data_IF_961489125826
#
_entry.id   IF_961489125826
#
_cell.length_a   1.000
_cell.length_b   1.000
_cell.length_c   1.000
_cell.angle_alpha   90.00
_cell.angle_beta   90.00
_cell.angle_gamma   90.00
#
_symmetry.space_group_name_H-M   'P 1'
#
loop_
_entity.id
_entity.type
_entity.pdbx_description
1 polymer ?
#
# COMPACT_ATOMS: atom_id res chain seq x y z
N UNK A 1 21.74 -11.00 5.89
CA UNK A 1 20.90 -11.30 7.23
C UNK A 1 20.40 -10.26 8.07
N UNK A 2 19.31 -9.67 8.00
CA UNK A 2 18.42 -8.77 8.00
C UNK A 2 17.81 -8.89 10.00
N UNK A 3 18.06 -7.87 10.71
CA UNK A 3 17.88 -8.38 12.00
C UNK A 3 17.08 -7.09 12.64
N UNK A 4 15.32 -6.91 13.18
CA UNK A 4 15.18 -5.84 13.87
C UNK A 4 15.49 -6.22 15.00
N UNK A 5 16.22 -4.93 15.97
CA UNK A 5 16.44 -4.81 17.44
C UNK A 5 15.48 -4.01 17.99
N UNK A 6 14.94 -4.50 19.31
CA UNK A 6 13.76 -3.95 19.92
C UNK A 6 14.56 -4.01 21.44
N UNK A 7 14.52 -2.24 22.12
CA UNK A 7 14.19 -2.54 23.66
C UNK A 7 13.53 -1.59 23.91
N UNK A 8 12.47 -2.58 24.71
CA UNK A 8 10.99 -2.01 25.54
C UNK A 8 11.09 -1.78 26.97
N UNK A 9 12.58 -1.46 27.25
CA UNK A 9 12.73 -0.85 28.56
C UNK A 9 12.56 0.37 28.71
N UNK A 10 13.73 1.29 29.88
CA UNK A 10 14.24 2.82 29.59
C UNK A 10 14.85 2.69 28.71
N UNK A 11 14.39 3.92 27.70
CA UNK A 11 15.08 4.51 26.60
C UNK A 11 14.89 3.56 25.58
N UNK A 12 13.57 3.25 25.25
CA UNK A 12 13.24 2.40 24.13
C UNK A 12 13.70 2.78 23.00
N UNK A 13 13.90 1.80 22.22
CA UNK A 13 14.84 1.87 20.68
C UNK A 13 14.45 1.03 19.60
N UNK A 14 14.48 1.09 18.80
CA UNK A 14 14.68 0.19 17.80
C UNK A 14 15.89 0.41 17.12
N UNK A 15 16.72 -0.68 16.62
CA UNK A 15 17.45 -0.93 15.42
C UNK A 15 17.15 -1.72 14.01
N UNK A 16 17.88 -1.79 13.11
CA UNK A 16 17.97 -2.16 11.73
C UNK A 16 19.33 -2.63 11.38
N UNK A 17 19.77 -4.14 11.62
CA UNK A 17 21.36 -4.70 11.07
C UNK A 17 20.51 -5.12 9.70
N UNK A 18 21.49 -5.11 9.20
CA UNK A 18 21.54 -5.45 7.75
C UNK A 18 23.33 -6.07 7.44
N UNK A 19 23.09 -7.44 7.21
CA UNK A 19 24.92 -8.38 7.29
C UNK A 19 25.51 -7.71 8.67
N UNK A 20 25.54 -7.28 10.03
CA UNK A 20 26.21 -7.02 10.75
C UNK A 20 26.52 -5.35 10.89
N UNK A 21 25.98 -4.68 9.72
CA UNK A 21 26.05 -3.07 9.78
C UNK A 21 24.76 -2.56 10.06
N UNK A 22 24.89 -1.53 11.05
CA UNK A 22 23.70 -1.06 11.41
C UNK A 22 23.33 0.01 10.16
N UNK A 23 21.97 0.07 9.84
CA UNK A 23 21.38 0.44 8.86
C UNK A 23 20.90 1.85 9.74
N UNK A 24 19.84 1.76 10.82
CA UNK A 24 19.03 2.59 11.62
C UNK A 24 19.44 2.28 13.02
N UNK A 25 19.32 3.85 13.26
CA UNK A 25 18.35 3.41 15.60
C UNK A 25 18.14 4.70 15.30
N UNK A 26 16.80 4.69 16.30
CA UNK A 26 15.92 5.57 16.58
C UNK A 26 15.26 5.32 18.02
N UNK A 27 15.82 6.16 18.82
CA UNK A 27 14.86 5.93 20.56
C UNK A 27 13.45 6.97 19.87
N UNK A 28 12.77 5.96 20.93
CA UNK A 28 11.18 6.50 21.01
C UNK A 28 10.90 8.03 21.47
N UNK A 29 11.91 8.57 22.74
CA UNK A 29 12.12 9.79 23.13
C UNK A 29 11.80 11.09 22.12
N UNK A 30 12.29 10.26 20.79
CA UNK A 30 13.28 11.32 19.81
C UNK A 30 11.71 11.84 18.58
N UNK A 31 10.67 11.00 18.64
CA UNK A 31 9.30 10.63 18.02
C UNK A 31 8.59 11.39 19.09
N UNK A 32 8.48 10.64 20.46
CA UNK A 32 7.58 11.84 21.85
C UNK A 32 7.71 13.08 21.93
N UNK A 33 9.27 13.29 22.32
CA UNK A 33 9.99 14.41 23.00
C UNK A 33 9.45 14.27 24.61
N UNK A 34 9.20 12.91 24.91
CA UNK A 34 9.39 12.52 26.06
C UNK A 34 10.86 11.67 26.34
N UNK A 35 11.91 12.50 27.69
CA UNK A 35 12.89 12.33 27.76
C UNK A 35 13.19 10.66 28.47
N UNK A 36 13.79 9.66 28.03
CA UNK A 36 13.88 8.29 29.06
C UNK A 36 12.43 7.67 28.47
N UNK A 37 12.20 7.81 27.91
CA UNK A 37 10.60 7.06 27.15
C UNK A 37 11.29 5.46 27.02
N UNK A 38 10.09 5.18 28.14
CA UNK A 38 10.07 3.15 28.63
C UNK A 38 8.95 2.72 27.65
N UNK A 39 9.25 1.19 28.06
CA UNK A 39 7.85 0.86 26.86
C UNK A 39 7.70 0.05 25.43
N UNK A 40 6.70 -0.06 24.68
CA UNK A 40 7.03 -0.97 23.33
C UNK A 40 7.03 0.29 22.49
N UNK A 41 8.45 0.53 22.13
CA UNK A 41 9.13 1.79 20.77
C UNK A 41 8.30 1.67 19.85
N UNK A 42 6.70 2.00 19.61
CA UNK A 42 6.01 2.18 18.55
C UNK A 42 6.42 3.30 17.55
N UNK A 43 6.44 4.18 18.02
CA UNK A 43 6.87 5.14 16.73
C UNK A 43 8.55 5.45 16.15
N UNK A 44 9.48 4.98 17.24
CA UNK A 44 10.73 4.65 16.41
C UNK A 44 10.89 3.62 15.85
N UNK A 45 9.79 2.04 15.99
CA UNK A 45 9.18 1.44 15.17
C UNK A 45 8.73 0.96 13.46
N UNK A 46 8.13 2.43 13.56
CA UNK A 46 7.08 3.09 12.84
C UNK A 46 8.21 3.52 11.64
N UNK A 47 9.07 4.74 12.46
CA UNK A 47 9.72 5.07 11.80
C UNK A 47 10.92 4.17 11.09
N UNK A 48 11.42 3.12 11.86
CA UNK A 48 12.67 2.06 11.09
C UNK A 48 11.77 2.02 9.73
N UNK A 49 10.48 0.91 9.77
CA UNK A 49 10.07 0.59 8.93
C UNK A 49 9.93 1.48 7.49
N UNK A 50 9.17 2.62 8.09
CA UNK A 50 9.11 3.85 6.73
C UNK A 50 10.50 3.67 6.07
N UNK A 51 11.67 3.98 6.75
CA UNK A 51 12.95 4.48 6.13
C UNK A 51 13.43 2.96 5.22
N UNK A 52 13.43 2.05 5.82
CA UNK A 52 13.34 0.87 5.21
C UNK A 52 12.24 0.46 3.73
N UNK A 53 11.21 0.71 4.01
CA UNK A 53 10.38 0.68 2.76
C UNK A 53 10.89 2.10 1.99
N UNK A 54 11.12 2.96 2.20
CA UNK A 54 11.83 4.61 1.59
C UNK A 54 12.69 3.83 1.20
N UNK A 55 13.78 3.60 1.68
CA UNK A 55 15.10 2.64 0.93
C UNK A 55 14.83 1.53 -0.20
N UNK A 56 13.96 0.55 -0.17
CA UNK A 56 13.55 -0.48 -1.03
C UNK A 56 13.04 0.92 -2.31
N UNK A 57 12.69 1.66 -2.20
CA UNK A 57 11.62 2.46 -3.10
C UNK A 57 12.91 3.28 -3.36
N UNK A 58 14.19 3.34 -3.06
CA UNK A 58 15.41 3.93 -4.22
C UNK A 58 16.23 2.67 -4.86
N UNK A 59 15.55 1.42 -4.74
CA UNK A 59 16.12 0.58 -5.86
C UNK A 59 14.80 1.14 -7.11
N UNK A 60 15.64 1.36 -8.30
CA UNK A 60 14.79 1.99 -9.26
C UNK A 60 14.03 0.88 -9.79
N UNK A 61 12.44 1.49 -9.61
CA UNK A 61 11.26 0.74 -9.81
C UNK A 61 11.12 0.83 -11.24
N UNK A 62 10.12 0.45 -12.16
CA UNK A 62 9.38 0.95 -13.30
C UNK A 62 7.94 0.34 -13.28
N UNK A 63 7.52 0.58 -14.15
CA UNK A 63 5.93 0.51 -14.54
C UNK A 63 5.56 -1.01 -14.35
N UNK A 64 6.70 -1.97 -14.60
CA UNK A 64 6.57 -3.43 -15.16
C UNK A 64 6.72 -3.84 -13.41
N UNK A 65 6.94 -3.66 -12.46
CA UNK A 65 7.25 -3.81 -10.94
C UNK A 65 5.44 -3.69 -10.64
N UNK A 66 5.13 -2.43 -10.52
CA UNK A 66 4.40 -2.08 -10.10
C UNK A 66 2.81 -2.98 -11.07
N UNK A 67 2.59 -3.44 -12.09
CA UNK A 67 2.14 -4.09 -12.73
C UNK A 67 1.79 -6.30 -12.48
N UNK A 68 3.25 -6.12 -12.03
CA UNK A 68 3.35 -7.82 -11.57
C UNK A 68 2.48 -7.80 -10.03
N UNK A 69 3.18 -6.71 -9.48
CA UNK A 69 2.48 -6.84 -8.15
C UNK A 69 0.97 -6.40 -7.73
N UNK A 70 0.73 -5.35 -8.58
CA UNK A 70 -1.03 -5.44 -8.75
C UNK A 70 -1.71 -6.49 -8.80
N UNK A 71 -0.77 -7.40 -10.55
CA UNK A 71 -1.61 -8.08 -10.88
C UNK A 71 -1.31 -9.67 -10.13
N UNK A 72 -0.39 -9.78 -8.90
CA UNK A 72 -0.51 -11.12 -8.00
C UNK A 72 -1.06 -10.53 -6.96
N UNK A 73 -1.61 -9.40 -6.73
CA UNK A 73 -2.86 -9.33 -5.65
C UNK A 73 -3.83 -9.29 -6.27
N UNK A 74 -4.36 -9.59 -7.10
CA UNK A 74 -5.25 -9.53 -7.98
C UNK A 74 -5.61 -10.75 -8.11
N UNK A 75 -5.04 -11.44 -8.13
CA UNK A 75 -4.63 -13.01 -9.03
C UNK A 75 -5.41 -13.75 -7.45
N UNK A 76 -4.90 -13.70 -6.32
CA UNK A 76 -4.91 -13.88 -4.66
C UNK A 76 -6.44 -13.57 -3.85
N UNK A 77 -6.47 -12.39 -4.11
CA UNK A 77 -7.80 -11.80 -3.87
C UNK A 77 -9.19 -12.31 -4.69
N UNK A 78 -8.57 -13.14 -6.27
CA UNK A 78 -9.79 -13.49 -7.06
C UNK A 78 -9.82 -15.36 -6.84
N UNK A 79 -8.96 -15.52 -6.11
CA UNK A 79 -8.23 -17.40 -5.35
C UNK A 79 -8.52 -17.40 -3.96
N UNK A 80 -9.25 -16.40 -3.82
CA UNK A 80 -9.63 -16.14 -1.82
C UNK A 80 -10.29 -17.57 -1.38
N UNK A 81 -11.14 -18.51 -2.35
CA UNK A 81 -12.05 -19.62 -2.07
C UNK A 81 -10.80 -20.67 -2.18
N UNK A 82 -9.56 -20.99 -2.66
CA UNK A 82 -9.09 -21.91 -2.35
C UNK A 82 -8.14 -22.35 -1.10
N UNK A 83 -7.77 -23.56 -0.93
CA UNK A 83 -7.15 -23.71 0.29
C UNK A 83 -6.40 -22.82 1.28
N UNK A 84 -5.38 -22.84 0.06
CA UNK A 84 -3.93 -21.95 0.35
C UNK A 84 -3.91 -20.45 0.34
N UNK A 85 -4.71 -19.96 -0.23
CA UNK A 85 -5.43 -18.45 -0.35
C UNK A 85 -5.47 -17.65 1.32
N UNK A 86 -6.25 -18.02 1.74
CA UNK A 86 -7.14 -17.38 2.97
C UNK A 86 -5.79 -17.19 4.10
N UNK A 87 -4.12 -17.58 4.17
CA UNK A 87 -3.57 -17.35 5.06
C UNK A 87 -2.91 -15.78 4.34
N UNK A 88 -3.17 -15.88 3.06
CA UNK A 88 -2.22 -14.97 2.90
C UNK A 88 -3.37 -13.09 2.39
N UNK A 89 -4.53 -13.36 2.59
CA UNK A 89 -5.75 -12.41 2.18
C UNK A 89 -5.02 -10.92 3.49
N UNK A 90 -4.78 -11.79 4.53
CA UNK A 90 -4.50 -10.39 5.41
C UNK A 90 -3.45 -8.81 4.67
N UNK A 91 -2.50 -9.58 4.15
CA UNK A 91 -1.69 -8.94 3.66
C UNK A 91 -1.73 -8.24 2.34
N UNK A 92 -2.68 -8.67 1.64
CA UNK A 92 -3.12 -8.18 0.38
C UNK A 92 -3.40 -6.28 0.55
N UNK A 93 -3.96 -5.89 1.06
CA UNK A 93 -3.93 -4.54 0.98
C UNK A 93 -2.58 -3.65 0.68
N UNK A 94 -1.82 -4.36 2.03
CA UNK A 94 -0.44 -3.66 2.20
C UNK A 94 0.40 -4.08 0.52
N UNK A 95 -0.18 -5.10 -0.50
CA UNK A 95 0.63 -5.78 -1.07
C UNK A 95 0.17 -4.13 -2.61
N UNK A 96 -0.88 -4.24 -2.58
CA UNK A 96 -1.99 -3.62 -3.65
C UNK A 96 -1.27 -2.16 -3.12
N UNK A 97 -1.29 -1.44 -2.67
CA UNK A 97 -1.17 -0.05 -1.43
C UNK A 97 0.68 -0.08 -1.95
N UNK A 98 1.15 -0.79 -2.05
CA UNK A 98 2.83 -1.25 -2.72
C UNK A 98 2.39 -0.26 -4.33
N UNK A 99 1.77 -1.39 -4.60
CA UNK A 99 1.92 -0.84 -6.52
C UNK A 99 1.18 0.65 -6.81
N UNK A 100 -0.15 0.94 -5.87
CA UNK A 100 -0.13 2.41 -5.96
C UNK A 100 1.14 3.01 -6.07
N UNK A 101 1.35 3.05 -5.02
CA UNK A 101 2.99 3.89 -4.64
C UNK A 101 4.00 4.17 -5.65
N UNK A 102 4.42 3.32 -6.17
CA UNK A 102 4.91 2.65 -7.27
C UNK A 102 4.72 3.31 -8.77
N UNK A 103 3.33 3.09 -9.03
CA UNK A 103 2.86 3.75 -10.29
C UNK A 103 2.67 5.07 -10.11
N UNK A 104 2.61 5.82 -8.92
CA UNK A 104 2.23 7.26 -8.64
C UNK A 104 4.02 7.77 -9.00
N UNK A 105 4.45 6.97 -7.78
CA UNK A 105 6.21 7.38 -8.23
C UNK A 105 6.78 7.50 -9.55
N UNK A 106 6.31 6.72 -10.10
CA UNK A 106 7.42 6.58 -12.20
C UNK A 106 5.72 7.43 -12.61
N UNK A 107 5.36 8.02 -12.36
CA UNK A 107 4.25 9.07 -13.44
C UNK A 107 3.56 7.83 -14.00
N UNK A 108 2.88 6.67 -14.05
CA UNK A 108 2.49 5.48 -14.85
C UNK A 108 1.52 6.28 -15.68
N UNK A 109 0.61 5.69 -16.57
CA UNK A 109 -0.74 6.31 -17.44
C UNK A 109 -1.63 6.47 -16.41
N UNK A 110 -2.88 7.36 -16.55
CA UNK A 110 -3.92 7.13 -15.40
C UNK A 110 -4.54 5.87 -15.38
N UNK A 111 -5.02 5.14 -16.66
CA UNK A 111 -5.40 3.95 -16.98
C UNK A 111 -5.07 2.92 -15.96
N UNK A 112 -3.51 3.24 -15.92
CA UNK A 112 -2.97 2.02 -15.06
C UNK A 112 -3.39 2.02 -13.38
N UNK A 113 -3.04 3.83 -13.39
CA UNK A 113 -3.36 4.25 -11.97
C UNK A 113 -4.96 4.23 -11.40
N UNK A 114 -5.45 4.36 -11.94
CA UNK A 114 -7.21 4.00 -12.25
C UNK A 114 -7.59 2.49 -11.97
N UNK A 115 -7.38 1.42 -12.89
CA UNK A 115 -7.25 0.40 -12.29
C UNK A 115 -6.59 -0.23 -11.39
N UNK A 116 -5.89 0.29 -10.91
CA UNK A 116 -4.89 -0.39 -9.51
C UNK A 116 -6.10 0.06 -8.33
N UNK A 117 -6.17 1.75 -8.21
CA UNK A 117 -7.14 2.06 -7.18
C UNK A 117 -8.38 1.07 -7.34
N UNK A 118 -9.16 1.11 -8.81
CA UNK A 118 -10.81 0.05 -8.52
C UNK A 118 -10.42 -1.24 -7.97
N UNK A 119 -9.12 -1.87 -8.05
CA UNK A 119 -9.06 -3.56 -7.82
C UNK A 119 -8.44 -3.06 -6.08
N UNK A 120 -7.68 -2.03 -5.67
CA UNK A 120 -7.58 -1.77 -4.30
C UNK A 120 -8.80 -1.56 -3.77
N UNK A 121 -9.83 -0.97 -4.43
CA UNK A 121 -10.88 -0.79 -3.13
C UNK A 121 -11.69 -1.96 -3.02
N UNK A 122 -11.67 -2.69 -3.98
CA UNK A 122 -12.30 -4.44 -4.03
C UNK A 122 -11.39 -5.11 -2.11
N UNK A 123 -10.17 -5.55 -2.75
CA UNK A 123 -9.71 -5.99 -1.41
C UNK A 123 -9.85 -4.99 -0.41
N UNK A 124 -9.33 -3.63 -0.56
CA UNK A 124 -10.17 -3.23 0.55
C UNK A 124 -11.21 -3.80 1.15
N UNK A 125 -12.25 -3.70 0.82
CA UNK A 125 -13.58 -3.93 0.55
C UNK A 125 -13.49 -5.66 1.63
N UNK A 126 -12.96 -6.08 1.26
CA UNK A 126 -12.75 -7.78 1.28
C UNK A 126 -12.22 -8.11 2.64
N UNK A 127 -11.30 -6.47 2.98
CA UNK A 127 -10.58 -6.64 4.15
C UNK A 127 -11.19 -5.72 5.35
N UNK A 128 -12.60 -5.77 5.48
CA UNK A 128 -13.48 -4.83 5.87
C UNK A 128 -13.07 -3.51 6.41
N UNK A 129 -11.94 -2.52 5.36
CA UNK A 129 -11.38 -1.46 5.41
C UNK A 129 -12.47 -0.43 4.58
N UNK A 130 -13.49 -0.33 4.91
CA UNK A 130 -14.25 -0.06 4.08
C UNK A 130 -14.07 1.74 3.79
N UNK A 131 -13.11 2.73 4.75
CA UNK A 131 -13.04 3.92 4.27
C UNK A 131 -12.21 4.42 3.00
N UNK A 132 -10.89 3.28 3.77
CA UNK A 132 -9.85 3.12 2.53
C UNK A 132 -10.33 2.96 1.39
N UNK A 133 -11.57 1.71 1.09
CA UNK A 133 -12.10 1.30 0.37
C UNK A 133 -12.66 2.62 -0.72
N UNK A 134 -13.41 3.44 -0.09
CA UNK A 134 -14.32 4.60 -0.45
C UNK A 134 -13.21 5.24 -1.03
N UNK A 135 -12.40 5.28 -0.31
CA UNK A 135 -11.76 6.62 -0.83
C UNK A 135 -10.93 6.01 -1.91
N UNK A 136 -10.37 4.94 -2.25
CA UNK A 136 -10.09 4.38 -3.33
C UNK A 136 -10.88 4.66 -4.52
N UNK A 137 -11.89 3.98 -4.44
CA UNK A 137 -13.52 4.04 -5.39
C UNK A 137 -13.28 5.45 -6.07
N UNK A 138 -13.31 5.93 -5.35
CA UNK A 138 -13.28 7.83 -5.57
C UNK A 138 -12.47 8.11 -6.39
N UNK A 139 -11.66 8.22 -6.01
CA UNK A 139 -9.77 8.22 -7.09
C UNK A 139 -10.02 7.76 -8.41
N UNK A 140 -10.48 6.42 -7.94
CA UNK A 140 -10.58 5.46 -9.39
C UNK A 140 -11.49 6.07 -10.48
N UNK A 141 -12.83 6.59 -9.79
CA UNK A 141 -14.16 7.38 -10.85
C UNK A 141 -13.32 8.57 -11.50
N UNK A 142 -12.82 9.06 -10.79
CA UNK A 142 -12.12 10.30 -10.78
C UNK A 142 -11.15 10.76 -12.11
N UNK A 143 -10.37 9.73 -11.86
CA UNK A 143 -9.41 9.17 -12.91
C UNK A 143 -9.90 8.50 -14.08
N UNK A 144 -11.25 7.38 -14.27
CA UNK A 144 -11.40 7.34 -15.31
C UNK A 144 -12.54 8.34 -16.03
N UNK A 145 -13.35 9.12 -15.44
CA UNK A 145 -14.02 10.18 -15.48
C UNK A 145 -13.01 10.88 -16.44
N UNK A 146 -12.08 11.74 -16.29
CA UNK A 146 -10.87 12.40 -16.65
C UNK A 146 -10.60 12.07 -17.72
N UNK A 147 -10.31 10.17 -17.59
CA UNK A 147 -9.98 9.34 -19.05
C UNK A 147 -10.93 9.79 -20.13
N UNK A 148 -12.01 9.05 -20.22
CA UNK A 148 -13.23 9.17 -20.65
C UNK A 148 -13.59 10.47 -21.74
N UNK A 149 -13.41 11.51 -20.98
CA UNK A 149 -13.53 13.12 -21.10
C UNK A 149 -12.24 13.71 -22.47
N UNK A 150 -11.06 13.01 -21.92
CA UNK A 150 -9.96 13.14 -23.03
C UNK A 150 -9.62 12.16 -23.97
N UNK A 151 -9.81 11.23 -23.95
CA UNK A 151 -9.79 10.08 -25.22
C UNK A 151 -10.88 9.61 -26.14
N UNK A 152 -11.97 10.20 -26.10
CA UNK A 152 -12.88 9.48 -26.54
C UNK A 152 -13.59 8.34 -25.83
N UNK A 153 -14.96 8.22 -25.48
CA UNK A 153 -15.60 8.09 -24.39
C UNK A 153 -15.63 6.28 -24.35
N UNK A 154 -15.69 6.00 -25.73
CA UNK A 154 -15.40 4.04 -25.91
C UNK A 154 -14.63 3.70 -25.77
N UNK A 155 -13.90 3.94 -24.94
CA UNK A 155 -12.06 3.09 -24.77
C UNK A 155 -12.49 2.64 -23.30
N UNK A 156 -12.79 3.38 -22.47
CA UNK A 156 -13.23 3.30 -21.09
C UNK A 156 -14.36 3.62 -20.40
N UNK A 157 -15.31 3.47 -21.45
CA UNK A 157 -16.54 3.27 -20.47
C UNK A 157 -17.23 2.40 -20.03
N UNK A 158 -16.54 0.81 -20.19
CA UNK A 158 -16.43 0.47 -19.59
C UNK A 158 -15.81 -0.12 -18.36
N UNK A 159 -15.08 0.78 -17.69
CA UNK A 159 -13.92 0.49 -16.95
C UNK A 159 -14.73 1.64 -15.82
N UNK A 160 -14.98 2.66 -16.08
CA UNK A 160 -15.61 3.69 -15.85
C UNK A 160 -16.84 3.36 -14.96
N UNK A 161 -17.92 2.43 -15.84
CA UNK A 161 -18.95 1.88 -15.67
C UNK A 161 -18.93 0.91 -14.36
N UNK A 162 -18.17 0.18 -14.51
CA UNK A 162 -17.67 -1.14 -13.41
C UNK A 162 -17.48 -0.05 -11.79
N UNK A 163 -16.33 0.97 -12.17
CA UNK A 163 -16.31 1.75 -10.60
C UNK A 163 -17.59 2.42 -10.40
N UNK A 164 -18.12 2.96 -10.76
CA UNK A 164 -19.09 3.85 -10.68
C UNK A 164 -20.20 2.74 -9.91
N UNK A 165 -20.44 1.72 -10.45
CA UNK A 165 -21.23 0.40 -9.35
C UNK A 165 -20.87 0.09 -8.10
N UNK A 166 -19.34 -0.02 -8.19
CA UNK A 166 -18.46 -0.22 -6.59
C UNK A 166 -18.61 1.08 -5.96
N UNK A 167 -18.58 2.30 -6.77
CA UNK A 167 -18.84 3.08 -6.28
C UNK A 167 -20.11 3.35 -5.26
N UNK A 168 -21.29 3.43 -5.99
CA UNK A 168 -22.49 3.48 -5.75
C UNK A 168 -22.56 2.18 -4.26
N UNK A 169 -22.47 1.56 -4.51
CA UNK A 169 -22.20 0.28 -3.52
C UNK A 169 -21.78 0.23 -2.27
N UNK A 170 -20.63 1.03 -2.12
CA UNK A 170 -19.87 1.68 -1.30
C UNK A 170 -20.74 2.79 -0.41
N UNK A 171 -21.33 3.62 -1.27
CA UNK A 171 -21.66 4.42 -0.67
C UNK A 171 -20.61 6.27 -0.42
N UNK A 172 -19.53 5.68 -1.75
CA UNK A 172 -18.74 7.00 -1.54
C UNK A 172 -19.13 8.29 -1.80
#
# INVERSE_FOLDING_TARGET
MKILGINDSWCASVCLLDDGKLRFVIQEERMTNYKNEAGFPINALKRVLQLAVDAMMRVPYDVVDAHIINNVAWLLHQSRGQADVPQILPILPGLVEMAIGIYDAVGAADNHRAGVRYRAALIFEAAGWLEGARTLIQQSVELWRALVAREGGDRFASNLAGAEEVFRRLGA
#
